data_IF_262573705693
#
_entry.id   IF_262573705693
#
_cell.length_a   1.000
_cell.length_b   1.000
_cell.length_c   1.000
_cell.angle_alpha   90.00
_cell.angle_beta   90.00
_cell.angle_gamma   90.00
#
_symmetry.space_group_name_H-M   'P 1'
#
loop_
_entity.id
_entity.type
_entity.pdbx_description
1 polymer ?
#
# COMPACT_ATOMS: atom_id res chain seq x y z
N UNK A 1 1.88 13.08 -8.23
CA UNK A 1 0.32 12.31 -8.57
C UNK A 1 -0.48 12.40 -7.36
N UNK A 2 -0.03 12.28 -6.32
CA UNK A 2 -0.50 11.95 -4.89
C UNK A 2 -0.46 13.43 -3.98
N UNK A 3 -1.05 14.15 -3.20
CA UNK A 3 -0.75 15.31 -2.91
C UNK A 3 -1.83 15.57 -1.47
N UNK A 4 -1.17 15.32 -0.03
CA UNK A 4 -1.86 15.17 1.44
C UNK A 4 -1.27 16.52 1.95
N UNK A 5 -2.34 17.27 2.04
CA UNK A 5 -2.06 18.87 2.62
C UNK A 5 -2.48 18.99 4.23
N UNK A 6 -1.60 19.39 5.75
CA UNK A 6 -2.45 19.42 6.41
C UNK A 6 -3.62 18.67 7.02
N UNK A 7 -3.44 16.90 6.28
CA UNK A 7 -4.22 15.99 6.94
C UNK A 7 -4.35 15.61 8.67
N UNK A 8 -5.73 16.35 9.07
CA UNK A 8 -6.12 15.85 10.58
C UNK A 8 -7.34 14.35 10.50
N UNK A 9 -6.60 13.25 11.41
CA UNK A 9 -8.07 12.20 11.37
C UNK A 9 -8.30 11.99 12.63
N UNK A 10 -9.19 11.78 12.84
CA UNK A 10 -9.71 11.12 14.10
C UNK A 10 -10.50 9.86 14.24
N UNK A 11 -10.67 9.39 14.82
CA UNK A 11 -12.19 8.20 15.08
C UNK A 11 -12.85 8.40 16.78
N UNK A 12 -14.01 8.06 16.30
CA UNK A 12 -14.77 7.84 17.40
C UNK A 12 -14.96 9.63 17.24
N UNK A 13 -14.41 10.39 17.08
CA UNK A 13 -14.76 11.69 17.18
C UNK A 13 -13.92 12.39 18.32
N UNK A 14 -12.80 11.58 18.43
CA UNK A 14 -12.17 11.81 19.98
C UNK A 14 -10.18 11.49 19.93
N UNK A 15 -10.20 10.53 19.33
CA UNK A 15 -9.19 9.73 18.72
C UNK A 15 -8.62 10.17 18.06
N UNK A 16 -7.08 11.28 18.42
CA UNK A 16 -6.50 11.91 17.19
C UNK A 16 -5.50 10.83 16.51
N UNK A 17 -5.89 10.66 15.23
CA UNK A 17 -4.68 9.51 14.91
C UNK A 17 -3.74 10.12 13.83
N UNK A 18 -4.11 11.12 13.16
CA UNK A 18 -2.84 12.08 11.85
C UNK A 18 -3.58 13.22 13.14
N UNK A 19 -2.45 14.02 12.75
CA UNK A 19 -2.28 15.91 12.98
C UNK A 19 -1.62 16.60 12.18
N UNK A 20 -2.13 17.14 11.15
CA UNK A 20 -1.44 18.10 10.10
C UNK A 20 -0.27 17.52 9.40
N UNK A 21 -0.71 16.51 9.22
CA UNK A 21 -0.37 15.57 7.83
C UNK A 21 0.64 16.32 6.59
N UNK A 22 1.36 16.71 5.89
CA UNK A 22 1.78 16.73 4.80
C UNK A 22 2.68 15.23 4.29
N UNK A 23 2.09 15.00 3.32
CA UNK A 23 2.77 14.20 2.35
C UNK A 23 2.26 14.02 0.87
N UNK A 24 3.60 13.66 -0.13
CA UNK A 24 3.41 13.72 -1.63
C UNK A 24 3.96 12.12 -1.78
N UNK A 25 3.83 12.14 -3.31
CA UNK A 25 3.92 10.87 -3.82
C UNK A 25 4.41 11.65 -5.57
N UNK A 26 5.21 11.70 -6.05
CA UNK A 26 5.30 11.68 -7.47
C UNK A 26 4.54 10.75 -8.20
N UNK A 27 4.91 10.71 -9.21
CA UNK A 27 4.69 9.84 -10.79
C UNK A 27 5.64 9.00 -10.42
N UNK A 28 5.35 7.35 -11.01
CA UNK A 28 6.84 6.58 -10.91
C UNK A 28 7.86 6.24 -9.98
N UNK A 29 7.30 7.45 -8.47
CA UNK A 29 8.31 6.94 -7.40
C UNK A 29 8.31 5.89 -6.54
N UNK A 30 8.54 5.04 -5.70
CA UNK A 30 8.76 4.37 -4.69
C UNK A 30 8.78 5.06 -2.97
N UNK A 31 7.85 5.68 -2.30
CA UNK A 31 7.53 5.91 -1.24
C UNK A 31 7.67 5.21 -0.26
N UNK A 32 8.71 5.49 0.74
CA UNK A 32 8.85 4.62 2.13
C UNK A 32 7.96 5.41 2.70
N UNK A 33 6.96 4.84 3.81
CA UNK A 33 6.13 5.33 5.00
C UNK A 33 6.35 4.39 6.19
N UNK A 34 7.78 5.12 6.40
CA UNK A 34 8.18 4.68 7.91
C UNK A 34 7.62 5.36 9.03
N UNK A 35 7.85 3.98 10.31
CA UNK A 35 7.34 4.29 11.84
C UNK A 35 6.95 3.45 12.51
N UNK A 36 6.86 3.02 14.20
CA UNK A 36 6.63 2.54 15.13
C UNK A 36 5.30 2.06 15.14
N UNK A 37 4.90 0.93 15.71
CA UNK A 37 3.16 0.71 15.20
C UNK A 37 2.50 1.96 16.23
N UNK A 38 1.40 2.20 15.44
CA UNK A 38 0.27 3.17 15.71
C UNK A 38 1.12 4.42 15.64
N UNK A 39 1.63 4.67 14.77
CA UNK A 39 2.28 6.17 14.28
C UNK A 39 1.43 6.50 13.48
N UNK A 40 0.45 5.78 13.00
CA UNK A 40 -0.72 6.45 12.30
C UNK A 40 -0.50 6.06 10.74
N UNK A 41 0.35 5.25 9.99
CA UNK A 41 0.62 4.84 8.84
C UNK A 41 -0.30 4.16 8.46
N UNK A 42 -0.95 2.93 8.69
CA UNK A 42 -2.51 2.37 8.17
C UNK A 42 -3.32 3.59 8.22
N UNK A 43 -3.45 4.75 8.95
CA UNK A 43 -4.63 5.48 9.12
C UNK A 43 -4.68 6.63 7.62
N UNK A 44 -3.34 6.58 7.42
CA UNK A 44 -2.52 7.92 6.31
C UNK A 44 -3.17 6.92 5.16
N UNK A 45 -2.95 5.73 4.99
CA UNK A 45 -3.06 4.83 4.07
C UNK A 45 -4.72 4.83 3.42
N UNK A 46 -5.22 4.03 4.81
CA UNK A 46 -6.61 4.44 4.86
C UNK A 46 -7.35 5.44 4.01
N UNK A 47 -7.80 7.29 5.28
CA UNK A 47 -7.36 7.75 4.37
C UNK A 47 -7.37 7.87 2.90
N UNK A 48 -6.16 7.91 2.35
CA UNK A 48 -6.02 8.26 0.98
C UNK A 48 -6.85 7.27 -0.03
N UNK A 49 -7.25 5.86 0.58
CA UNK A 49 -8.24 4.44 0.12
C UNK A 49 -9.48 5.06 0.28
N UNK A 50 -9.93 6.21 1.02
CA UNK A 50 -11.35 6.28 1.67
C UNK A 50 -12.04 5.98 2.30
N UNK A 51 -11.17 5.05 3.06
CA UNK A 51 -11.65 3.25 4.18
C UNK A 51 -12.05 3.85 5.40
N UNK A 52 -11.19 5.12 5.95
CA UNK A 52 -11.45 5.37 7.41
C UNK A 52 -13.38 5.82 7.64
N UNK A 53 -14.49 5.45 6.76
CA UNK A 53 -15.57 5.62 7.48
C UNK A 53 -16.37 4.52 7.62
N UNK A 54 -15.37 3.15 7.12
CA UNK A 54 -15.71 2.05 7.60
C UNK A 54 -15.52 1.69 9.42
N UNK A 55 -14.64 2.24 9.75
CA UNK A 55 -13.99 1.82 11.17
C UNK A 55 -14.00 3.48 11.97
N UNK A 56 -15.48 4.38 12.03
CA UNK A 56 -15.70 5.07 12.69
C UNK A 56 -14.68 6.67 12.44
N UNK A 57 -14.00 6.63 11.24
CA UNK A 57 -12.85 7.75 11.15
C UNK A 57 -13.13 8.46 10.18
N UNK A 58 -12.83 9.86 10.35
CA UNK A 58 -12.92 10.86 9.05
C UNK A 58 -11.74 11.70 9.14
N UNK A 59 -11.51 12.33 8.15
CA UNK A 59 -10.77 13.64 7.86
C UNK A 59 -11.74 14.70 8.35
N UNK A 60 -10.34 15.45 9.76
CA UNK A 60 -11.40 16.67 10.07
C UNK A 60 -10.75 17.84 9.63
N UNK A 61 -9.46 17.56 8.76
CA UNK A 61 -8.77 18.87 8.51
C UNK A 61 -7.77 18.44 7.57
N UNK A 62 -8.00 19.77 6.69
CA UNK A 62 -6.76 19.26 5.34
C UNK A 62 -7.63 18.48 3.78
N UNK A 63 -6.58 18.34 3.10
CA UNK A 63 -7.18 17.90 2.03
C UNK A 63 -6.24 16.99 0.97
N UNK A 64 -6.82 15.79 0.72
CA UNK A 64 -6.23 14.80 -0.04
C UNK A 64 -6.58 15.07 -1.85
N UNK A 65 -5.60 15.09 -2.13
CA UNK A 65 -6.18 15.21 -4.03
C UNK A 65 -4.87 13.44 -4.86
N UNK A 66 -5.32 13.85 -5.85
CA UNK A 66 -4.96 12.61 -6.76
C UNK A 66 -4.78 13.35 -8.11
N UNK A 67 -4.05 13.00 -8.93
CA UNK A 67 -3.87 13.89 -10.26
C UNK A 67 -4.74 14.84 -9.92
N UNK A 68 -4.32 15.93 -9.65
CA UNK A 68 -4.80 17.32 -8.93
C UNK A 68 -6.07 17.39 -8.68
N UNK A 69 -7.05 16.07 -8.92
CA UNK A 69 -8.53 16.28 -8.23
C UNK A 69 -8.81 15.77 -6.75
N UNK A 70 -9.83 16.48 -6.12
CA UNK A 70 -9.60 16.21 -4.62
C UNK A 70 -10.27 14.93 -4.61
N UNK A 71 -10.17 14.06 -3.83
CA UNK A 71 -10.50 12.39 -3.12
C UNK A 71 -11.96 13.02 -2.30
N UNK A 72 -11.80 13.85 -1.40
CA UNK A 72 -13.17 14.63 -0.49
C UNK A 72 -13.20 13.46 0.34
N UNK A 73 -14.70 13.23 0.49
CA UNK A 73 -15.24 12.04 0.90
C UNK A 73 -15.96 10.97 -0.35
N UNK A 74 -14.55 10.64 -1.13
CA UNK A 74 -15.32 9.60 -2.32
C UNK A 74 -15.03 8.35 -1.75
N UNK A 75 -16.18 7.62 -2.40
CA UNK A 75 -16.90 6.20 -1.63
C UNK A 75 -15.16 5.43 -2.22
N UNK A 76 -14.45 4.54 -1.79
CA UNK A 76 -13.32 3.64 -2.01
C UNK A 76 -13.59 2.99 -3.40
N UNK A 77 -14.83 2.58 -3.56
CA UNK A 77 -14.76 2.43 -4.65
C UNK A 77 -14.65 2.88 -6.39
N UNK A 78 -15.04 4.25 -5.67
CA UNK A 78 -15.01 5.53 -6.67
C UNK A 78 -13.42 6.08 -6.58
N UNK A 79 -12.24 5.78 -5.53
CA UNK A 79 -11.35 5.76 -5.50
C UNK A 79 -10.45 4.84 -6.31
N UNK A 80 -10.98 3.53 -6.29
CA UNK A 80 -10.37 2.71 -6.62
C UNK A 80 -10.68 2.49 -8.60
N UNK A 81 -11.56 3.01 -8.65
CA UNK A 81 -11.98 3.12 -10.46
C UNK A 81 -10.90 4.67 -10.52
N UNK A 82 -10.44 5.43 -9.93
CA UNK A 82 -9.38 6.53 -10.15
C UNK A 82 -8.29 5.69 -10.65
N UNK A 83 -7.67 4.71 -9.76
CA UNK A 83 -6.64 4.03 -10.13
C UNK A 83 -5.71 3.71 -8.44
N UNK A 84 -6.27 3.73 -7.20
CA UNK A 84 -5.98 3.97 -5.87
C UNK A 84 -6.16 2.66 -5.85
N UNK A 85 -4.97 1.69 -5.60
CA UNK A 85 -5.34 0.21 -4.95
C UNK A 85 -4.40 0.17 -3.06
N UNK A 86 -5.21 -0.39 -2.64
CA UNK A 86 -5.22 -0.66 -1.17
C UNK A 86 -5.09 -2.07 -1.17
N UNK A 87 -3.41 -2.60 -0.89
CA UNK A 87 -3.33 -3.82 0.30
C UNK A 87 -2.82 -3.02 1.74
N UNK A 88 -4.24 -4.04 2.51
CA UNK A 88 -4.21 -4.13 3.86
C UNK A 88 -3.62 -4.89 4.64
N UNK A 89 -3.12 -4.92 5.69
CA UNK A 89 -2.84 -5.94 6.78
C UNK A 89 -3.73 -6.95 6.40
N UNK A 90 -3.67 -7.97 7.15
CA UNK A 90 -4.64 -9.32 7.16
C UNK A 90 -4.92 -9.97 5.99
N UNK A 91 -4.18 -10.02 4.68
CA UNK A 91 -4.09 -10.73 3.69
C UNK A 91 -5.48 -11.01 3.55
N UNK A 92 -6.33 -9.96 2.59
CA UNK A 92 -8.02 -10.22 2.99
C UNK A 92 -8.05 -11.07 1.27
N UNK A 93 -8.43 -11.96 1.14
CA UNK A 93 -9.06 -12.61 -0.10
C UNK A 93 -9.98 -13.62 0.05
N UNK A 94 -11.06 -14.00 -0.94
CA UNK A 94 -11.89 -15.22 -0.69
C UNK A 94 -11.17 -16.59 -0.54
N UNK A 95 -10.70 -16.81 0.54
CA UNK A 95 -10.50 -18.50 0.95
C UNK A 95 -10.93 -19.50 0.46
N UNK A 96 -12.42 -19.90 -0.04
CA UNK A 96 -13.01 -21.28 -0.82
C UNK A 96 -12.68 -20.72 -1.93
N UNK A 97 -12.45 -19.46 -3.06
CA UNK A 97 -12.21 -19.68 -4.16
C UNK A 97 -10.50 -19.71 -4.36
N UNK A 98 -10.45 -20.22 -5.79
CA UNK A 98 -8.68 -20.50 -6.33
C UNK A 98 -8.50 -19.05 -7.07
N UNK A 99 -6.98 -19.27 -6.72
CA UNK A 99 -5.95 -18.09 -6.98
C UNK A 99 -6.70 -17.44 -8.38
N UNK A 100 -7.23 -18.70 -9.09
CA UNK A 100 -7.36 -17.57 -10.30
C UNK A 100 -8.45 -16.91 -10.52
N UNK A 101 -9.75 -17.73 -9.66
CA UNK A 101 -11.23 -16.89 -9.15
C UNK A 101 -11.30 -15.36 -8.55
N UNK A 102 -10.09 -15.35 -7.12
CA UNK A 102 -9.88 -14.50 -6.62
C UNK A 102 -8.70 -13.24 -7.58
N UNK A 103 -8.39 -13.27 -8.73
CA UNK A 103 -7.51 -12.53 -9.57
C UNK A 103 -8.59 -12.62 -10.50
N UNK A 104 -9.75 -13.21 -10.93
CA UNK A 104 -10.84 -12.69 -12.09
C UNK A 104 -12.01 -11.60 -11.18
N UNK A 105 -12.41 -12.11 -10.02
CA UNK A 105 -12.98 -11.22 -8.81
C UNK A 105 -12.76 -9.85 -8.83
N UNK A 106 -11.18 -9.61 -8.55
CA UNK A 106 -10.34 -8.19 -8.63
C UNK A 106 -10.47 -7.36 -9.92
N UNK A 107 -10.68 -8.52 -10.77
CA UNK A 107 -10.67 -7.38 -12.35
C UNK A 107 -11.71 -6.76 -12.46
N UNK A 108 -13.11 -6.92 -11.48
CA UNK A 108 -14.59 -6.71 -11.86
C UNK A 108 -14.71 -4.78 -11.99
N UNK A 109 -13.64 -4.10 -11.62
CA UNK A 109 -13.79 -2.73 -11.43
C UNK A 109 -12.99 -2.17 -12.99
N UNK A 110 -12.27 -3.42 -13.54
CA UNK A 110 -11.57 -2.92 -14.85
C UNK A 110 -11.53 -4.26 -15.65
N UNK A 111 -13.10 -4.31 -16.67
CA UNK A 111 -12.99 -5.91 -16.82
C UNK A 111 -12.48 -5.70 -18.07
N UNK A 112 -12.07 -5.07 -19.16
CA UNK A 112 -11.35 -4.40 -20.45
C UNK A 112 -9.32 -4.98 -19.92
N UNK A 113 -9.34 -5.44 -20.96
CA UNK A 113 -8.14 -6.32 -20.41
C UNK A 113 -7.37 -7.06 -19.74
N UNK A 114 -8.16 -7.46 -18.78
CA UNK A 114 -8.63 -8.40 -17.97
C UNK A 114 -7.48 -9.71 -17.95
N UNK A 115 -7.50 -10.09 -19.27
CA UNK A 115 -6.79 -11.65 -19.77
C UNK A 115 -5.38 -11.41 -19.78
N UNK A 116 -4.83 -9.80 -20.58
CA UNK A 116 -3.68 -9.39 -20.48
C UNK A 116 -3.24 -9.40 -19.41
N UNK A 117 -3.83 -8.14 -18.75
CA UNK A 117 -3.57 -8.42 -16.95
C UNK A 117 -3.43 -9.22 -16.25
N UNK A 118 -3.86 -10.20 -16.19
CA UNK A 118 -3.84 -11.51 -15.39
C UNK A 118 -2.26 -12.52 -16.23
N UNK A 119 -1.89 -12.51 -17.18
CA UNK A 119 -0.70 -12.91 -17.60
C UNK A 119 0.55 -12.57 -17.32
N UNK A 120 0.29 -10.95 -17.43
CA UNK A 120 1.30 -10.11 -16.66
C UNK A 120 1.70 -10.40 -14.93
N UNK A 121 0.51 -10.24 -14.41
CA UNK A 121 0.35 -10.55 -13.01
C UNK A 121 1.10 -12.25 -12.74
N UNK A 122 0.42 -13.00 -13.60
CA UNK A 122 1.35 -14.68 -13.58
C UNK A 122 2.89 -14.39 -13.84
N UNK A 123 3.68 -13.25 -14.82
CA UNK A 123 4.73 -12.99 -14.85
C UNK A 123 5.19 -12.68 -14.28
N UNK A 124 4.59 -11.67 -13.51
CA UNK A 124 5.25 -11.14 -11.61
C UNK A 124 5.22 -12.33 -10.20
N UNK A 125 4.26 -13.29 -10.86
CA UNK A 125 3.55 -14.00 -9.62
C UNK A 125 3.51 -15.98 -9.83
N UNK A 126 4.83 -16.33 -10.82
CA UNK A 126 5.15 -17.55 -11.55
C UNK A 126 4.65 -18.82 -10.25
N UNK A 127 4.58 -18.46 -9.19
CA UNK A 127 4.10 -19.66 -8.12
C UNK A 127 2.43 -19.66 -8.14
N UNK A 128 1.78 -18.56 -8.24
CA UNK A 128 0.63 -18.57 -7.96
C UNK A 128 -0.05 -19.21 -9.68
N UNK A 129 0.72 -18.69 -10.54
CA UNK A 129 0.23 -19.11 -11.90
C UNK A 129 0.41 -21.05 -12.04
N UNK A 130 1.32 -21.29 -11.04
CA UNK A 130 1.53 -22.98 -11.23
C UNK A 130 0.32 -23.67 -10.15
N UNK A 131 0.12 -23.07 -9.24
CA UNK A 131 -1.13 -23.24 -8.11
C UNK A 131 -2.61 -22.76 -8.51
N UNK A 132 -2.71 -21.97 -9.55
CA UNK A 132 -4.20 -21.15 -10.23
C UNK A 132 -5.04 -21.79 -9.72
N UNK A 133 -5.60 -23.04 -9.83
CA UNK A 133 -6.62 -23.66 -9.28
C UNK A 133 -7.02 -24.40 -7.76
N UNK A 134 -5.70 -23.95 -6.95
CA UNK A 134 -5.58 -24.38 -5.64
C UNK A 134 -6.67 -23.30 -5.16
N UNK A 135 -7.16 -23.62 -3.98
CA UNK A 135 -8.06 -22.88 -3.21
C UNK A 135 -6.98 -22.36 -2.45
N UNK A 136 -6.63 -20.42 -2.14
CA UNK A 136 -6.53 -19.54 -1.07
C UNK A 136 -6.57 -19.96 0.01
N UNK A 137 -7.24 -20.23 0.46
CA UNK A 137 -7.67 -20.80 2.39
C UNK A 137 -6.18 -21.92 2.67
N UNK A 138 -5.98 -22.81 1.40
CA UNK A 138 -4.63 -23.48 1.72
C UNK A 138 -2.86 -23.13 1.15
N UNK A 139 -2.71 -21.51 1.07
CA UNK A 139 -1.44 -20.96 0.36
C UNK A 139 -1.11 -20.60 1.97
N UNK A 140 0.47 -20.80 1.64
CA UNK A 140 1.19 -20.37 2.94
C UNK A 140 1.08 -18.38 3.23
N UNK A 141 1.24 -17.64 4.19
CA UNK A 141 1.19 -16.81 4.24
C UNK A 141 1.98 -15.92 3.72
N UNK A 142 2.89 -16.31 2.68
CA UNK A 142 3.81 -15.77 1.43
C UNK A 142 2.89 -15.93 0.65
N UNK A 143 2.46 -16.77 0.01
CA UNK A 143 1.78 -17.03 -1.03
C UNK A 143 0.23 -15.84 -0.32
N UNK A 144 -0.38 -16.28 0.02
CA UNK A 144 -1.02 -15.04 0.41
C UNK A 144 -1.12 -13.84 0.22
N UNK A 145 0.13 -13.55 0.73
CA UNK A 145 0.83 -12.27 0.50
C UNK A 145 0.80 -11.56 -1.21
N UNK A 146 1.82 -12.67 -1.92
CA UNK A 146 1.30 -12.43 -3.26
C UNK A 146 0.24 -12.60 -3.57
N UNK A 147 -0.76 -13.31 -3.61
CA UNK A 147 -1.75 -13.26 -3.81
C UNK A 147 -3.10 -12.19 -4.01
N UNK A 148 -2.47 -11.10 -2.70
CA UNK A 148 -3.51 -10.07 -2.52
C UNK A 148 -3.18 -8.99 -3.44
N UNK A 149 -1.27 -8.84 -3.59
CA UNK A 149 -0.81 -8.03 -4.06
C UNK A 149 -1.21 -8.42 -5.31
N UNK A 150 -0.87 -9.21 -6.17
CA UNK A 150 -1.61 -9.81 -7.47
C UNK A 150 -3.12 -9.27 -8.01
N UNK A 151 -3.82 -9.64 -6.69
CA UNK A 151 -5.38 -8.94 -6.78
C UNK A 151 -5.69 -7.45 -7.10
N UNK A 152 -4.81 -6.77 -6.17
CA UNK A 152 -4.75 -5.22 -6.15
C UNK A 152 -4.19 -4.87 -7.85
N UNK A 153 -3.29 -5.89 -8.26
CA UNK A 153 -2.94 -5.31 -9.63
C UNK A 153 -3.87 -5.17 -11.20
N UNK A 154 -4.72 -6.86 -10.85
CA UNK A 154 -5.69 -6.85 -11.39
C UNK A 154 -6.87 -5.76 -11.64
N UNK A 155 -7.22 -5.03 -10.59
CA UNK A 155 -7.26 -3.84 -10.50
C UNK A 155 -6.81 -2.48 -11.33
N UNK A 156 -5.63 -2.69 -12.20
CA UNK A 156 -5.07 -2.08 -12.81
C UNK A 156 -4.80 -0.95 -12.17
N UNK A 157 -4.37 -0.73 -10.82
CA UNK A 157 -3.60 0.24 -10.44
C UNK A 157 -2.83 1.86 -11.29
N UNK A 158 -2.77 2.93 -10.47
CA UNK A 158 -2.20 4.09 -10.88
C UNK A 158 -0.84 4.11 -9.80
N UNK A 159 -1.51 4.00 -8.59
CA UNK A 159 -1.09 3.99 -6.90
C UNK A 159 -1.18 2.72 -6.59
N UNK A 160 -0.28 2.00 -6.21
CA UNK A 160 -0.69 0.85 -5.08
C UNK A 160 0.25 1.40 -3.38
N UNK A 161 -0.66 1.11 -2.89
CA UNK A 161 -0.38 1.55 -1.39
C UNK A 161 -0.54 0.08 -0.56
N UNK A 162 0.77 -0.53 -0.27
CA UNK A 162 1.04 -1.63 0.64
C UNK A 162 1.19 -1.51 2.14
N UNK A 163 0.21 -1.60 3.02
CA UNK A 163 0.42 -1.51 4.47
C UNK A 163 0.66 -2.66 4.91
N UNK A 164 2.26 -2.65 5.48
CA UNK A 164 3.20 -3.75 6.57
C UNK A 164 3.06 -4.82 5.52
N UNK A 165 3.43 -5.14 4.29
CA UNK A 165 3.70 -5.96 3.35
C UNK A 165 4.43 -7.39 3.84
N UNK A 166 5.27 -6.64 4.80
CA UNK A 166 6.10 -7.71 4.88
C UNK A 166 5.95 -8.45 6.51
N UNK A 167 4.67 -7.89 6.99
CA UNK A 167 3.88 -8.46 8.58
C UNK A 167 4.55 -10.08 8.57
N UNK A 168 5.01 -10.52 9.46
CA UNK A 168 4.64 -12.10 9.71
C UNK A 168 5.34 -13.36 8.41
N UNK A 169 6.17 -12.58 7.60
CA UNK A 169 6.83 -13.10 6.72
C UNK A 169 8.07 -14.04 6.65
N UNK A 170 8.80 -15.03 5.81
CA UNK A 170 9.91 -15.07 6.29
C UNK A 170 10.69 -14.14 5.46
N UNK A 171 12.09 -14.12 6.01
CA UNK A 171 13.26 -13.78 5.57
C UNK A 171 13.00 -13.74 3.86
N UNK A 172 13.04 -15.32 3.53
CA UNK A 172 13.14 -15.17 2.03
C UNK A 172 11.98 -14.86 1.08
N UNK A 173 10.80 -14.88 2.02
CA UNK A 173 9.09 -14.23 1.22
C UNK A 173 9.59 -12.68 1.27
N UNK A 174 10.15 -12.47 2.29
CA UNK A 174 10.10 -10.27 2.53
C UNK A 174 10.43 -10.11 1.30
N UNK A 175 11.94 -10.96 0.56
CA UNK A 175 13.13 -10.45 -0.19
C UNK A 175 11.86 -10.49 -1.35
N UNK A 176 11.00 -11.63 -1.59
CA UNK A 176 10.71 -11.93 -3.00
C UNK A 176 9.36 -10.92 -3.26
N UNK A 177 8.67 -10.09 -2.18
CA UNK A 177 7.48 -9.30 -1.97
C UNK A 177 8.19 -8.01 -2.31
N UNK A 178 9.46 -7.69 -1.77
CA UNK A 178 10.16 -6.30 -2.62
C UNK A 178 10.66 -6.40 -4.02
N UNK A 179 10.93 -7.52 -4.25
CA UNK A 179 11.87 -7.73 -5.42
C UNK A 179 10.70 -7.88 -6.78
N UNK A 180 9.76 -8.49 -6.49
CA UNK A 180 8.23 -8.26 -6.71
C UNK A 180 7.92 -6.43 -7.03
N UNK A 181 8.06 -5.97 -6.22
CA UNK A 181 7.32 -4.54 -6.19
C UNK A 181 8.97 -3.40 -6.55
N UNK A 182 9.79 -4.18 -6.65
CA UNK A 182 10.92 -3.29 -7.58
C UNK A 182 10.80 -3.56 -8.84
N UNK A 183 10.66 -4.91 -9.47
CA UNK A 183 10.17 -4.84 -10.84
C UNK A 183 9.11 -4.55 -11.28
N UNK A 184 7.63 -4.38 -10.59
CA UNK A 184 7.03 -3.69 -11.23
C UNK A 184 7.10 -1.88 -10.91
N UNK A 185 7.95 -1.65 -9.97
CA UNK A 185 7.82 -0.13 -10.40
C UNK A 185 9.42 -0.20 -11.53
N UNK A 186 10.31 -0.61 -11.80
CA UNK A 186 11.44 -0.58 -13.12
C UNK A 186 10.69 -0.88 -14.51
N UNK A 187 9.88 -1.89 -14.56
CA UNK A 187 9.34 -2.46 -15.66
C UNK A 187 7.76 -1.74 -16.23
N UNK A 188 7.18 -1.29 -15.36
CA UNK A 188 6.00 -0.83 -15.64
C UNK A 188 5.86 1.12 -14.84
N UNK A 189 6.91 1.37 -14.04
CA UNK A 189 7.00 2.68 -14.07
C UNK A 189 5.57 2.73 -12.93
N UNK A 190 5.71 1.72 -11.68
CA UNK A 190 4.47 1.41 -11.03
C UNK A 190 4.83 3.29 -9.74
N UNK A 191 3.74 3.68 -9.37
CA UNK A 191 4.23 4.20 -8.01
C UNK A 191 3.63 3.40 -7.49
N UNK A 192 3.87 3.62 -6.00
CA UNK A 192 3.82 2.62 -4.88
C UNK A 192 4.31 3.42 -3.43
N UNK A 193 3.38 3.27 -2.65
CA UNK A 193 3.72 3.36 -1.61
C UNK A 193 3.87 2.00 -0.70
N UNK A 194 4.84 2.47 0.26
CA UNK A 194 5.14 1.04 1.48
C UNK A 194 4.87 1.41 2.84
N UNK A 195 3.64 1.30 3.66
CA UNK A 195 4.17 1.26 4.75
C UNK A 195 4.72 0.42 5.86
N UNK A 196 5.97 0.47 6.43
CA UNK A 196 6.63 -0.31 7.16
C UNK A 196 6.93 0.34 8.72
N UNK A 197 7.39 -0.29 8.92
CA UNK A 197 8.11 -0.03 10.90
C UNK A 197 10.09 -0.15 10.33
N UNK A 198 10.59 -0.99 9.70
CA UNK A 198 11.71 -0.90 9.59
C UNK A 198 11.73 -1.91 8.14
N UNK A 199 12.47 -1.39 7.23
CA UNK A 199 12.95 -2.55 6.20
C UNK A 199 14.27 -2.19 5.25
N UNK A 200 15.05 -3.33 5.45
CA UNK A 200 16.56 -2.07 4.70
C UNK A 200 16.51 -2.66 2.91
N UNK A 201 15.57 -3.41 3.13
CA UNK A 201 15.68 -3.96 1.69
C UNK A 201 14.21 -3.06 0.91
N UNK A 202 13.74 -2.11 1.38
CA UNK A 202 12.80 -0.98 1.09
C UNK A 202 13.53 0.29 1.02
N UNK A 203 14.58 0.20 2.09
CA UNK A 203 15.19 1.69 1.68
C UNK A 203 16.07 1.96 0.46
N UNK A 204 16.43 0.52 -0.22
CA UNK A 204 17.23 0.31 -1.59
C UNK A 204 16.43 0.85 -2.89
N UNK A 205 15.28 0.80 -2.82
CA UNK A 205 14.28 0.82 -3.65
C UNK A 205 13.61 2.05 -3.78
N UNK A 206 13.21 2.46 -2.68
CA UNK A 206 12.82 3.96 -2.05
C UNK A 206 13.12 4.82 -3.10
N UNK A 207 12.50 6.15 -3.68
CA UNK A 207 12.86 7.17 -4.21
C UNK A 207 12.98 8.31 -3.17
N UNK A 208 11.81 8.23 -1.97
CA UNK A 208 11.81 9.16 -1.19
C UNK A 208 11.09 8.61 0.48
N UNK A 209 11.63 8.84 1.47
CA UNK A 209 11.08 8.63 2.77
C UNK A 209 10.46 9.19 3.63
N UNK A 210 9.34 8.77 4.07
CA UNK A 210 8.67 9.85 5.50
C UNK A 210 8.86 8.95 6.31
N UNK A 211 9.18 9.66 7.68
CA UNK A 211 8.89 8.84 9.11
C UNK A 211 7.55 9.37 9.81
N UNK A 212 6.66 8.29 10.48
CA UNK A 212 5.55 9.01 10.51
C UNK A 212 5.75 8.52 12.33
N UNK A 213 5.69 9.66 13.06
CA UNK A 213 5.97 9.72 14.59
C UNK A 213 4.21 10.35 15.50
N UNK A 214 3.36 9.51 15.91
CA UNK A 214 2.43 9.75 16.95
C UNK A 214 1.54 10.69 16.14
N UNK A 215 1.30 10.23 15.09
CA UNK A 215 0.18 10.47 13.96
C UNK A 215 0.91 12.10 12.98
N UNK A 216 2.01 12.34 13.25
CA UNK A 216 2.61 13.41 12.43
C UNK A 216 4.11 12.86 11.87
N UNK A 217 4.34 13.69 10.43
CA UNK A 217 5.45 13.59 9.90
C UNK A 217 6.44 14.00 10.33
N UNK A 218 7.53 13.19 10.98
CA UNK A 218 8.77 13.72 11.93
C UNK A 218 9.99 14.06 10.73
N UNK A 219 10.02 13.25 9.90
CA UNK A 219 10.83 13.37 8.61
C UNK A 219 10.64 13.36 7.56
N UNK A 220 11.35 14.15 6.74
CA UNK A 220 11.06 13.40 5.43
C UNK A 220 12.47 14.03 4.72
N UNK A 221 12.89 12.61 4.09
CA UNK A 221 14.63 12.60 3.33
C UNK A 221 14.25 11.26 2.14
N UNK A 222 15.80 12.10 1.82
CA UNK A 222 15.70 11.19 0.36
C UNK A 222 16.24 9.74 1.31
N UNK A 223 16.24 8.40 0.49
CA UNK A 223 16.87 7.37 1.04
C UNK A 223 17.79 7.43 1.69
N UNK A 224 19.25 7.92 1.45
CA UNK A 224 20.48 8.19 1.64
C UNK A 224 20.55 8.98 3.69
N UNK A 225 19.36 9.93 3.38
CA UNK A 225 19.35 10.63 4.75
C UNK A 225 18.26 9.66 5.71
N UNK A 226 17.85 8.12 5.01
CA UNK A 226 17.17 7.75 6.14
C UNK A 226 17.90 6.67 7.18
N UNK A 227 19.09 6.93 7.10
CA UNK A 227 19.91 5.44 8.01
C UNK A 227 19.64 4.98 9.39
N UNK A 228 20.05 3.89 9.85
CA UNK A 228 19.54 3.59 11.05
C UNK A 228 19.59 4.27 12.14
N UNK A 229 20.64 5.08 11.92
CA UNK A 229 21.39 6.06 13.04
C UNK A 229 20.06 7.25 13.39
N UNK A 230 19.50 7.98 12.30
CA UNK A 230 18.74 8.75 12.02
C UNK A 230 16.93 8.16 12.40
N UNK A 231 17.08 7.43 11.51
CA UNK A 231 16.13 6.53 12.17
C UNK A 231 15.63 5.99 13.92
N UNK A 232 16.90 5.56 14.26
CA UNK A 232 16.38 5.58 15.87
C UNK A 232 16.01 6.33 16.81
N UNK A 233 17.32 7.33 16.22
CA UNK A 233 16.81 8.97 16.74
C UNK A 233 15.29 9.22 16.74
N UNK A 234 14.87 9.15 16.02
CA UNK A 234 13.42 9.58 15.37
C UNK A 234 12.21 8.75 16.48
N UNK A 235 12.55 7.56 16.51
CA UNK A 235 11.98 6.94 17.00
C UNK A 235 11.64 6.49 18.81
N UNK A 236 13.34 6.71 18.94
CA UNK A 236 13.58 7.00 20.34
C UNK A 236 12.70 8.46 21.31
N UNK A 237 12.40 9.53 20.66
CA UNK A 237 11.97 10.96 20.55
C UNK A 237 10.46 11.09 20.66
#
# INVERSE_FOLDING_TARGET
MLEVSNVSVRYEGVIVALQGVDFAVEAGGVVALLGPNGAGKTTLLKAIAGMLPFEQGEVVEGAIRFEGASLGRAHPATIARRGIALVQDGRQCFRNLTIQENLKAASFLHPKGSRERLEMVFGYFPVLKEMHERQAGFLSGGQLQMLVIAMALMGNPKLLLLDEPSLGLSPVMVHAVFDVVERMHRELGMTVVVAEQTVPRLLKIATDVYVLSRGQVVMHTPPEGADEAALQRVYLS
#
